data_IF_812484328442
#
_entry.id   IF_812484328442
#
_cell.length_a   1.000
_cell.length_b   1.000
_cell.length_c   1.000
_cell.angle_alpha   90.00
_cell.angle_beta   90.00
_cell.angle_gamma   90.00
#
_symmetry.space_group_name_H-M   'P 1'
#
loop_
_entity.id
_entity.type
_entity.pdbx_description
1 polymer ?
#
# COMPACT_ATOMS: atom_id res chain seq x y z
N UNK A 1 21.83 -22.68 32.65
CA UNK A 1 20.85 -21.89 32.38
C UNK A 1 19.71 -22.39 31.37
N UNK A 2 18.88 -23.41 31.88
CA UNK A 2 17.91 -24.11 30.73
C UNK A 2 16.89 -22.98 30.17
N UNK A 3 16.83 -22.45 28.81
CA UNK A 3 15.68 -21.72 28.47
C UNK A 3 14.89 -22.42 28.11
N UNK A 4 13.67 -22.39 28.76
CA UNK A 4 12.58 -22.99 28.75
C UNK A 4 11.85 -21.70 27.87
N UNK A 5 11.48 -22.40 26.81
CA UNK A 5 10.62 -21.51 25.77
C UNK A 5 9.30 -21.38 26.20
N UNK A 6 8.38 -20.16 26.15
CA UNK A 6 7.77 -20.07 26.86
C UNK A 6 6.53 -20.34 26.28
N UNK A 7 5.80 -21.82 26.65
CA UNK A 7 4.37 -22.68 26.46
C UNK A 7 3.44 -21.50 25.31
N UNK A 8 3.28 -20.18 25.74
CA UNK A 8 2.51 -19.62 24.52
C UNK A 8 2.93 -18.25 24.31
N UNK A 9 2.78 -17.49 23.00
CA UNK A 9 3.34 -16.41 22.60
C UNK A 9 2.04 -15.52 22.40
N UNK A 10 2.00 -14.46 22.42
CA UNK A 10 0.51 -13.51 22.49
C UNK A 10 1.07 -12.53 21.06
N UNK A 11 0.18 -12.47 20.39
CA UNK A 11 0.50 -11.63 19.00
C UNK A 11 0.52 -10.26 18.81
N UNK A 12 1.68 -10.22 18.71
CA UNK A 12 1.84 -8.37 18.74
C UNK A 12 0.26 -7.82 17.84
N UNK A 13 0.21 -7.96 16.90
CA UNK A 13 -0.56 -7.20 16.10
C UNK A 13 -2.27 -7.16 16.35
N UNK A 14 -3.05 -8.41 16.71
CA UNK A 14 -4.10 -8.96 16.81
C UNK A 14 -4.88 -9.05 18.43
N UNK A 15 -3.47 -9.40 19.53
CA UNK A 15 -3.58 -10.06 21.06
C UNK A 15 -4.12 -11.13 21.09
N UNK A 16 -4.24 -12.03 20.15
CA UNK A 16 -4.61 -13.58 20.28
C UNK A 16 -3.36 -14.71 20.68
N UNK A 17 -3.50 -15.33 22.11
CA UNK A 17 -2.90 -16.03 22.41
C UNK A 17 -2.16 -17.08 20.89
N UNK A 18 -0.97 -17.87 21.01
CA UNK A 18 -0.67 -18.47 19.93
C UNK A 18 0.48 -19.86 20.66
N UNK A 19 0.39 -21.31 20.30
CA UNK A 19 1.67 -22.07 20.94
C UNK A 19 2.89 -21.46 20.70
N UNK A 20 3.93 -21.71 21.76
CA UNK A 20 5.72 -20.89 21.91
C UNK A 20 6.07 -21.60 20.74
N UNK A 21 5.90 -22.36 20.06
CA UNK A 21 6.37 -22.77 18.74
C UNK A 21 5.54 -22.46 17.47
N UNK A 22 4.71 -21.09 17.71
CA UNK A 22 3.98 -20.99 15.99
C UNK A 22 5.02 -19.79 15.68
N UNK A 23 5.31 -20.14 14.75
CA UNK A 23 5.85 -18.63 13.52
C UNK A 23 4.96 -17.82 13.29
N UNK A 24 3.83 -18.37 12.95
CA UNK A 24 3.08 -17.31 12.45
C UNK A 24 1.37 -17.11 13.66
N UNK A 25 0.96 -15.87 13.52
CA UNK A 25 -0.29 -16.03 14.29
C UNK A 25 -1.59 -16.90 13.55
N UNK A 26 -1.71 -17.41 14.21
CA UNK A 26 -3.12 -18.22 13.43
C UNK A 26 -4.44 -17.67 13.30
N UNK A 27 -4.61 -16.29 13.50
CA UNK A 27 -5.95 -15.51 13.77
C UNK A 27 -5.71 -14.71 12.68
N UNK A 28 -4.22 -13.56 11.97
CA UNK A 28 -4.15 -12.69 11.65
C UNK A 28 -3.00 -12.90 10.25
N UNK A 29 -2.38 -14.01 10.81
CA UNK A 29 -1.20 -14.18 9.78
C UNK A 29 0.34 -13.61 9.94
N UNK A 30 0.60 -12.47 10.66
CA UNK A 30 1.45 -11.66 10.85
C UNK A 30 2.70 -13.21 11.63
N UNK A 31 3.83 -12.67 11.12
CA UNK A 31 4.83 -13.10 12.09
C UNK A 31 5.15 -13.12 13.33
N UNK A 32 5.17 -13.88 14.40
CA UNK A 32 5.50 -14.11 15.43
C UNK A 32 6.83 -13.49 15.51
N UNK A 33 7.18 -12.77 16.47
CA UNK A 33 8.60 -12.24 16.82
C UNK A 33 8.78 -13.64 17.70
N UNK A 34 9.69 -14.21 16.84
CA UNK A 34 10.37 -15.16 17.92
C UNK A 34 11.37 -14.39 18.05
N UNK A 35 12.42 -14.34 19.33
CA UNK A 35 13.50 -13.68 19.86
C UNK A 35 14.29 -14.56 18.86
N UNK A 36 15.12 -14.02 18.35
CA UNK A 36 16.70 -14.58 17.73
C UNK A 36 16.91 -16.05 18.40
N UNK A 37 16.38 -17.11 17.85
CA UNK A 37 16.68 -18.52 18.56
C UNK A 37 18.23 -18.12 17.54
N UNK A 38 19.06 -18.26 18.41
CA UNK A 38 20.58 -17.88 17.80
C UNK A 38 20.77 -19.38 17.28
N UNK A 39 20.87 -19.33 15.63
CA UNK A 39 20.68 -19.61 14.73
C UNK A 39 21.55 -21.12 14.81
N UNK A 40 20.28 -21.99 15.15
CA UNK A 40 20.81 -22.76 15.27
C UNK A 40 21.07 -24.02 14.36
N UNK A 41 22.18 -23.82 14.48
CA UNK A 41 23.04 -24.90 13.25
C UNK A 41 22.46 -26.64 13.26
N UNK A 42 21.22 -26.48 13.35
CA UNK A 42 20.48 -27.90 13.43
C UNK A 42 21.09 -28.15 12.19
N UNK A 43 21.31 -29.68 12.97
CA UNK A 43 22.06 -30.80 12.07
C UNK A 43 21.37 -30.76 10.34
N UNK A 44 21.82 -30.66 9.22
CA UNK A 44 21.39 -30.69 7.98
C UNK A 44 20.75 -31.96 7.69
N UNK A 45 19.34 -32.00 7.48
CA UNK A 45 18.79 -33.51 7.42
C UNK A 45 19.64 -34.05 6.09
N UNK A 46 20.53 -34.91 6.73
CA UNK A 46 21.07 -35.99 5.98
C UNK A 46 20.24 -37.11 5.84
N UNK A 47 19.05 -37.18 6.33
CA UNK A 47 17.98 -38.11 6.09
C UNK A 47 17.92 -38.58 4.61
N UNK A 48 18.30 -39.41 3.90
CA UNK A 48 17.92 -39.72 2.44
C UNK A 48 17.00 -39.12 1.70
N UNK A 49 15.77 -39.60 2.99
CA UNK A 49 14.48 -39.37 1.97
C UNK A 49 14.03 -37.89 2.00
N UNK A 50 14.96 -36.94 2.59
CA UNK A 50 14.60 -35.74 2.49
C UNK A 50 15.34 -34.91 1.18
N UNK A 51 16.74 -35.30 0.96
CA UNK A 51 17.74 -35.21 -0.09
C UNK A 51 16.88 -35.57 -1.26
N UNK A 52 16.20 -36.76 -1.25
CA UNK A 52 15.28 -37.23 -2.48
C UNK A 52 14.36 -36.22 -2.57
N UNK A 53 13.71 -35.68 -1.89
CA UNK A 53 12.28 -34.91 -1.98
C UNK A 53 12.46 -33.45 -2.49
N UNK A 54 13.81 -32.87 -2.02
CA UNK A 54 14.41 -31.73 -2.18
C UNK A 54 15.03 -31.83 -3.82
N UNK A 55 15.83 -33.19 -4.07
CA UNK A 55 16.02 -32.86 -5.80
C UNK A 55 14.86 -33.05 -6.30
N UNK A 56 14.13 -34.02 -6.01
CA UNK A 56 12.63 -33.99 -6.97
C UNK A 56 11.76 -33.22 -7.43
N UNK A 57 12.01 -31.85 -6.58
CA UNK A 57 11.17 -30.53 -6.01
C UNK A 57 12.24 -29.96 -7.68
N UNK A 58 13.57 -29.48 -7.47
CA UNK A 58 14.52 -29.10 -7.97
C UNK A 58 14.38 -29.27 -9.40
N UNK A 59 14.10 -30.71 -9.57
CA UNK A 59 14.37 -31.52 -10.69
C UNK A 59 13.33 -30.86 -11.57
N UNK A 60 12.09 -30.76 -11.01
CA UNK A 60 10.69 -30.29 -11.57
C UNK A 60 10.50 -29.05 -11.63
N UNK A 61 11.09 -28.29 -11.21
CA UNK A 61 11.13 -26.68 -11.63
C UNK A 61 12.35 -26.43 -13.12
N UNK A 62 13.55 -26.99 -12.83
CA UNK A 62 14.40 -27.03 -13.49
C UNK A 62 13.45 -27.56 -15.29
N UNK A 63 12.91 -29.01 -15.29
CA UNK A 63 11.65 -29.84 -15.99
C UNK A 63 10.95 -27.94 -16.91
N UNK A 64 10.16 -27.60 -15.74
CA UNK A 64 9.27 -26.79 -16.00
C UNK A 64 9.89 -25.90 -16.99
N UNK A 65 10.98 -24.86 -16.47
CA UNK A 65 11.69 -24.03 -17.50
C UNK A 65 12.57 -24.09 -18.34
N UNK A 66 12.44 -25.38 -18.60
CA UNK A 66 13.29 -25.83 -19.64
C UNK A 66 11.64 -26.15 -20.79
N UNK A 67 10.74 -26.77 -20.43
CA UNK A 67 10.18 -27.03 -21.24
C UNK A 67 9.26 -25.33 -21.53
N UNK A 68 9.22 -24.63 -20.90
CA UNK A 68 8.36 -23.61 -21.01
C UNK A 68 9.41 -22.64 -22.15
N UNK A 69 11.03 -22.52 -22.23
CA UNK A 69 11.76 -21.97 -23.32
C UNK A 69 11.51 -22.27 -24.44
N UNK A 70 11.49 -24.29 -24.88
CA UNK A 70 11.22 -25.12 -25.85
C UNK A 70 9.77 -24.38 -26.50
N UNK A 71 8.49 -24.13 -25.58
CA UNK A 71 7.10 -23.86 -26.07
C UNK A 71 7.42 -22.42 -26.84
N UNK A 72 8.45 -21.69 -26.04
CA UNK A 72 8.53 -20.52 -26.43
C UNK A 72 9.39 -20.46 -27.68
N UNK A 73 10.32 -21.20 -27.86
CA UNK A 73 11.12 -21.02 -29.37
C UNK A 73 10.33 -21.76 -30.84
N UNK A 74 9.03 -22.56 -30.24
CA UNK A 74 7.94 -22.78 -30.84
C UNK A 74 7.07 -21.38 -31.39
N UNK A 75 6.93 -20.52 -30.72
CA UNK A 75 6.03 -19.57 -30.85
C UNK A 75 6.16 -18.68 -31.44
N UNK A 76 6.33 -18.13 -32.49
CA UNK A 76 7.25 -17.36 -33.66
C UNK A 76 5.92 -15.93 -33.33
N UNK A 77 5.97 -15.37 -32.07
CA UNK A 77 5.58 -14.15 -31.90
C UNK A 77 6.67 -12.66 -32.15
N UNK A 78 6.54 -12.85 -33.59
CA UNK A 78 7.20 -11.43 -34.37
C UNK A 78 6.79 -10.35 -33.51
N UNK A 79 7.95 -9.70 -33.05
CA UNK A 79 7.42 -8.08 -32.93
C UNK A 79 7.77 -7.52 -34.27
N UNK A 80 6.80 -7.44 -34.52
CA UNK A 80 6.59 -6.22 -36.03
C UNK A 80 7.32 -4.66 -35.25
N UNK A 81 8.25 -4.24 -35.32
CA UNK A 81 8.77 -3.41 -35.19
C UNK A 81 8.11 -2.33 -36.25
N UNK A 82 6.44 -1.48 -35.61
CA UNK A 82 6.39 -0.60 -36.30
C UNK A 82 7.74 0.83 -35.85
N UNK A 83 8.19 0.79 -37.54
CA UNK A 83 8.63 2.17 -37.83
C UNK A 83 7.34 3.10 -37.55
N UNK A 84 6.94 3.74 -37.05
CA UNK A 84 6.66 5.26 -37.12
C UNK A 84 8.00 6.13 -37.97
N UNK A 85 7.41 6.40 -39.22
CA UNK A 85 8.09 7.14 -40.30
C UNK A 85 8.23 8.78 -39.78
N UNK A 86 9.29 9.40 -39.23
CA UNK A 86 9.39 11.29 -39.53
C UNK A 86 8.37 11.63 -40.39
N UNK A 87 7.77 12.69 -40.23
CA UNK A 87 7.61 13.40 -41.47
C UNK A 87 6.50 15.18 -40.74
N UNK A 88 6.60 15.87 -41.85
CA UNK A 88 7.20 16.99 -41.35
C UNK A 88 6.80 18.41 -41.18
N UNK A 89 7.51 19.57 -40.26
CA UNK A 89 6.99 20.66 -39.73
C UNK A 89 5.52 21.16 -40.31
N UNK A 90 4.41 21.93 -39.87
CA UNK A 90 3.52 22.44 -40.20
C UNK A 90 3.96 24.04 -39.92
N UNK A 91 4.01 25.13 -40.83
CA UNK A 91 4.52 26.23 -40.79
C UNK A 91 3.21 26.98 -39.68
N UNK A 92 4.15 28.35 -39.15
CA UNK A 92 3.68 29.52 -38.26
C UNK A 92 2.74 30.26 -39.62
N UNK A 93 1.59 30.23 -38.94
CA UNK A 93 0.61 31.19 -39.86
C UNK A 93 0.26 32.42 -39.21
N UNK A 94 0.70 33.75 -38.69
CA UNK A 94 -0.11 34.66 -38.36
C UNK A 94 -1.51 34.59 -38.72
N UNK A 95 -2.64 34.85 -37.98
CA UNK A 95 -4.19 34.97 -38.33
C UNK A 95 -4.62 36.62 -37.40
N UNK A 96 -4.60 37.56 -37.77
CA UNK A 96 -4.80 38.80 -37.09
C UNK A 96 -6.41 38.63 -36.76
N UNK A 97 -6.51 39.72 -35.86
CA UNK A 97 -7.85 40.56 -35.42
C UNK A 97 -8.69 39.78 -34.79
N UNK A 98 -8.97 40.65 -33.17
CA UNK A 98 -9.94 40.64 -32.31
C UNK A 98 -11.34 41.22 -33.27
N UNK A 99 -12.39 40.61 -32.96
CA UNK A 99 -13.88 40.66 -33.16
C UNK A 99 -14.73 40.77 -32.09
N UNK A 100 -14.60 41.63 -31.10
CA UNK A 100 -15.21 41.73 -29.69
C UNK A 100 -16.73 41.61 -29.69
N UNK A 101 -17.10 39.94 -29.94
CA UNK A 101 -18.54 39.99 -30.19
C UNK A 101 -19.35 39.90 -28.69
N UNK A 102 -20.32 40.60 -28.67
CA UNK A 102 -20.97 41.58 -27.47
C UNK A 102 -20.74 40.14 -26.49
N UNK A 103 -20.86 40.14 -25.24
CA UNK A 103 -20.55 39.09 -24.26
C UNK A 103 -22.42 38.95 -23.98
N UNK A 104 -23.17 37.68 -23.77
CA UNK A 104 -24.07 37.43 -23.34
C UNK A 104 -23.79 37.50 -22.15
N UNK A 105 -24.98 38.36 -21.31
CA UNK A 105 -24.78 37.79 -19.41
C UNK A 105 -24.70 36.60 -19.83
N UNK A 106 -23.23 36.19 -18.80
CA UNK A 106 -22.97 35.07 -18.65
C UNK A 106 -24.37 34.24 -17.26
N UNK A 107 -24.98 33.19 -17.94
CA UNK A 107 -25.66 32.33 -17.27
C UNK A 107 -25.28 31.68 -16.15
N UNK A 108 -25.35 32.55 -14.38
CA UNK A 108 -25.48 32.17 -13.49
C UNK A 108 -24.73 30.27 -13.66
N UNK A 109 -23.38 30.65 -13.08
CA UNK A 109 -23.50 29.27 -12.62
C UNK A 109 -23.23 28.12 -11.70
N UNK A 110 -23.90 27.33 -11.91
CA UNK A 110 -24.41 25.97 -11.57
C UNK A 110 -24.07 26.07 -9.91
N UNK A 111 -24.67 26.74 -8.87
CA UNK A 111 -24.18 26.57 -7.21
C UNK A 111 -23.61 25.49 -7.11
N UNK A 112 -22.43 25.38 -6.86
CA UNK A 112 -22.27 24.01 -6.58
C UNK A 112 -22.82 23.14 -4.97
N UNK A 113 -23.38 22.04 -5.46
CA UNK A 113 -24.02 21.65 -4.34
C UNK A 113 -22.80 21.22 -2.66
N UNK A 114 -23.10 21.44 -1.98
CA UNK A 114 -22.19 21.62 -0.70
C UNK A 114 -21.64 19.96 -0.37
N UNK A 115 -20.41 19.72 -0.97
CA UNK A 115 -19.87 18.39 -0.33
C UNK A 115 -19.86 17.89 1.23
N UNK A 116 -20.89 16.89 1.51
CA UNK A 116 -20.74 16.34 2.68
C UNK A 116 -19.65 16.72 3.69
N UNK A 117 -19.68 16.66 4.71
CA UNK A 117 -18.68 16.77 5.46
C UNK A 117 -18.37 15.47 5.77
N UNK A 118 -16.96 15.34 6.00
CA UNK A 118 -16.63 13.66 6.19
C UNK A 118 -16.58 13.66 7.68
N UNK A 119 -16.74 12.20 8.15
CA UNK A 119 -17.63 11.38 9.33
C UNK A 119 -15.97 11.23 10.45
N UNK A 120 -14.91 11.37 9.55
CA UNK A 120 -13.72 11.38 10.50
C UNK A 120 -12.34 12.49 9.76
N UNK A 121 -11.03 11.93 10.95
CA UNK A 121 -9.59 12.99 10.13
C UNK A 121 -8.50 11.28 9.77
N UNK A 122 -8.14 12.15 9.38
CA UNK A 122 -6.88 11.77 9.07
C UNK A 122 -5.54 12.25 9.69
N UNK A 123 -4.86 11.83 10.59
CA UNK A 123 -3.53 12.45 11.22
C UNK A 123 -1.89 11.71 10.46
N UNK A 124 -1.16 12.11 10.42
CA UNK A 124 0.03 11.45 10.03
C UNK A 124 1.08 12.36 10.74
N UNK A 125 2.11 11.67 11.08
CA UNK A 125 3.20 11.90 12.04
C UNK A 125 4.62 10.56 11.92
N UNK A 126 5.54 10.48 12.49
CA UNK A 126 6.75 9.39 12.68
C UNK A 126 6.67 8.48 13.94
N UNK A 127 5.53 8.81 14.74
CA UNK A 127 5.08 7.67 15.38
C UNK A 127 3.86 7.55 15.55
N UNK A 128 3.57 6.00 16.68
CA UNK A 128 2.35 5.98 16.79
C UNK A 128 1.98 5.33 18.07
N UNK A 129 1.39 6.18 19.01
CA UNK A 129 0.49 4.97 20.21
C UNK A 129 0.22 3.90 20.14
N UNK A 130 0.96 2.63 20.77
CA UNK A 130 0.47 1.78 20.51
C UNK A 130 -1.13 0.77 21.19
N UNK A 131 -1.00 1.73 22.43
CA UNK A 131 -2.58 1.84 23.30
C UNK A 131 -3.75 2.46 22.89
N UNK A 132 -2.94 3.63 22.46
CA UNK A 132 -4.31 4.66 21.60
C UNK A 132 -4.14 4.76 20.33
N UNK A 133 -3.49 4.23 19.90
CA UNK A 133 -3.37 4.20 18.44
C UNK A 133 -3.27 5.48 17.57
N UNK A 134 -3.34 6.69 18.40
CA UNK A 134 -3.23 7.82 17.83
C UNK A 134 -1.55 8.21 17.20
N UNK A 135 -1.40 8.86 16.20
CA UNK A 135 -0.36 9.24 15.72
C UNK A 135 0.22 10.13 17.02
N UNK A 136 1.34 9.71 17.14
CA UNK A 136 2.52 10.63 18.11
C UNK A 136 3.34 11.29 17.58
N UNK A 137 4.16 12.90 17.72
CA UNK A 137 4.56 13.46 16.61
C UNK A 137 4.40 13.75 15.61
N UNK A 138 3.79 15.07 15.09
CA UNK A 138 2.53 14.85 13.46
C UNK A 138 3.52 15.33 12.93
N UNK A 139 3.65 14.96 11.78
CA UNK A 139 4.13 15.87 10.19
C UNK A 139 3.52 15.14 9.45
N UNK A 140 3.50 15.61 8.18
CA UNK A 140 3.17 15.71 7.11
C UNK A 140 4.11 15.15 6.37
N UNK A 141 5.17 15.55 6.68
CA UNK A 141 6.19 14.88 5.75
C UNK A 141 7.34 13.69 6.56
N UNK A 142 7.70 12.66 5.09
CA UNK A 142 8.50 11.87 5.32
C UNK A 142 9.65 11.90 4.23
N UNK A 143 10.95 11.59 5.55
CA UNK A 143 12.26 11.21 4.19
C UNK A 143 12.87 9.58 4.79
N UNK A 144 13.86 9.46 3.72
CA UNK A 144 14.43 8.22 4.28
C UNK A 144 14.77 8.02 5.66
N UNK A 145 14.50 6.41 5.58
CA UNK A 145 15.00 6.45 7.69
C UNK A 145 14.24 6.69 8.61
N UNK A 146 12.58 7.33 8.56
CA UNK A 146 11.69 7.63 8.96
C UNK A 146 10.88 6.54 9.16
N UNK A 147 9.77 6.71 10.01
CA UNK A 147 8.26 6.13 10.28
C UNK A 147 8.00 7.12 9.74
N UNK A 148 6.42 6.06 8.78
CA UNK A 148 5.65 6.78 8.10
C UNK A 148 4.73 6.09 9.43
N UNK A 149 3.66 7.04 9.87
CA UNK A 149 2.70 6.67 10.98
C UNK A 149 1.52 7.74 10.49
N UNK A 150 0.18 6.97 10.39
CA UNK A 150 -0.95 7.47 10.31
C UNK A 150 -2.39 7.00 11.25
N UNK A 151 -3.23 8.00 11.36
CA UNK A 151 -4.20 7.38 12.32
C UNK A 151 -5.68 7.88 11.55
N UNK A 152 -6.57 7.09 11.76
CA UNK A 152 -8.04 7.45 11.43
C UNK A 152 -9.04 7.93 12.54
N UNK A 153 -9.12 8.83 12.93
CA UNK A 153 -10.32 9.30 13.84
C UNK A 153 -12.24 9.70 13.17
N UNK A 154 -12.70 8.62 13.79
CA UNK A 154 -14.47 8.92 13.22
C UNK A 154 -14.93 9.28 14.56
N UNK A 155 -16.34 10.02 14.51
CA UNK A 155 -16.89 10.56 15.69
C UNK A 155 -18.00 9.26 16.23
N UNK A 156 -17.95 8.74 15.50
CA UNK A 156 -19.01 6.89 16.40
C UNK A 156 -17.99 5.63 15.69
N UNK A 157 -18.01 4.93 16.59
CA UNK A 157 -17.21 3.52 16.08
C UNK A 157 -17.53 2.89 14.69
N UNK A 158 -16.36 2.44 14.05
CA UNK A 158 -16.39 1.79 12.75
C UNK A 158 -17.36 0.74 12.22
N UNK A 159 -17.54 0.46 13.31
CA UNK A 159 -19.18 -0.35 12.85
C UNK A 159 -18.93 -1.57 11.90
N UNK A 160 -17.51 -1.80 11.49
CA UNK A 160 -17.41 -2.79 10.84
C UNK A 160 -15.41 -3.30 11.50
N UNK A 161 -15.09 -4.28 10.43
CA UNK A 161 -13.80 -5.43 11.20
C UNK A 161 -12.68 -4.78 10.18
N UNK A 162 -13.16 -3.97 9.15
CA UNK A 162 -11.81 -3.32 8.45
C UNK A 162 -12.41 -2.38 7.71
N UNK A 163 -10.98 -1.64 7.56
CA UNK A 163 -11.39 -0.56 6.85
C UNK A 163 -10.23 -0.47 5.81
N UNK A 164 -10.93 0.63 4.67
CA UNK A 164 -10.33 0.71 2.95
C UNK A 164 -9.16 1.64 3.06
N UNK A 165 -7.81 1.64 2.25
CA UNK A 165 -7.13 2.52 2.06
C UNK A 165 -7.31 2.92 0.74
N UNK A 166 -7.18 4.20 -0.04
CA UNK A 166 -6.62 4.59 -1.19
C UNK A 166 -5.64 5.55 -0.98
N UNK A 167 -4.52 5.36 -1.43
CA UNK A 167 -3.78 6.55 -2.19
C UNK A 167 -3.28 6.90 -3.19
N UNK A 168 -3.66 7.93 -3.59
CA UNK A 168 -3.22 8.34 -4.72
C UNK A 168 -1.76 9.39 -4.93
N UNK A 169 -0.95 9.51 -5.74
CA UNK A 169 0.07 10.70 -6.01
C UNK A 169 -0.55 11.87 -6.72
N UNK A 170 -0.54 13.02 -6.08
CA UNK A 170 -1.07 14.36 -6.60
C UNK A 170 -0.03 15.00 -7.56
N UNK A 171 -0.42 14.84 -9.27
CA UNK A 171 0.16 15.54 -10.14
C UNK A 171 -0.06 16.79 -10.12
N UNK A 172 0.72 17.49 -11.36
CA UNK A 172 0.13 19.02 -11.82
C UNK A 172 -0.96 19.12 -11.81
N UNK A 173 -1.65 20.55 -12.02
CA UNK A 173 -3.45 20.47 -12.15
C UNK A 173 -4.14 19.66 -11.55
N UNK A 174 -4.01 19.41 -10.28
CA UNK A 174 -4.89 18.23 -9.31
C UNK A 174 -4.60 16.97 -10.13
N UNK A 175 -4.06 16.48 -11.01
CA UNK A 175 -4.26 15.49 -11.57
C UNK A 175 -3.46 14.43 -10.46
N UNK A 176 -4.37 13.00 -10.11
CA UNK A 176 -4.64 11.90 -9.49
C UNK A 176 -3.96 10.51 -10.08
N UNK A 177 -3.11 9.98 -9.55
CA UNK A 177 -2.46 8.58 -9.91
C UNK A 177 -2.83 7.79 -9.11
N UNK A 178 -3.21 6.89 -8.81
CA UNK A 178 -3.54 5.75 -7.73
C UNK A 178 -1.87 4.75 -7.80
N UNK A 179 -1.84 5.40 -6.50
CA UNK A 179 -0.46 3.84 -6.30
C UNK A 179 -0.98 2.78 -4.92
N UNK A 180 -1.91 3.24 -4.77
CA UNK A 180 -2.87 2.37 -3.84
C UNK A 180 -3.65 2.06 -3.98
N UNK A 181 -4.78 1.10 -4.35
CA UNK A 181 -5.87 0.84 -4.64
C UNK A 181 -6.51 0.34 -3.03
N UNK A 182 -8.03 0.53 -2.83
CA UNK A 182 -8.67 -0.13 -1.54
C UNK A 182 -8.90 -1.35 -1.95
N UNK A 183 -8.04 -2.50 -1.79
CA UNK A 183 -8.22 -3.60 -2.28
C UNK A 183 -7.63 -4.31 -0.68
N UNK A 184 -6.90 -4.09 0.20
CA UNK A 184 -6.52 -4.78 1.08
C UNK A 184 -6.82 -4.02 2.52
N UNK A 185 -7.90 -4.10 3.46
CA UNK A 185 -8.16 -3.57 4.25
C UNK A 185 -7.28 -3.33 5.80
N UNK A 186 -7.09 -2.42 6.30
CA UNK A 186 -6.63 -2.51 7.47
C UNK A 186 -7.61 -3.22 8.80
N UNK A 187 -7.45 -3.97 9.27
CA UNK A 187 -8.01 -4.86 10.37
C UNK A 187 -8.38 -3.49 11.18
N UNK A 188 -9.71 -3.40 11.99
CA UNK A 188 -10.21 -2.73 12.83
C UNK A 188 -11.11 -3.36 13.98
N UNK A 189 -11.55 -2.61 15.05
CA UNK A 189 -12.79 -3.43 15.63
C UNK A 189 -13.61 -2.33 15.77
N UNK A 190 -14.64 -3.07 15.39
CA UNK A 190 -16.47 -2.46 15.55
C UNK A 190 -16.55 -1.47 15.98
N UNK A 191 -15.96 -1.88 17.48
CA UNK A 191 -16.42 -0.74 18.87
C UNK A 191 -15.23 0.16 18.77
N UNK A 192 -14.07 0.38 17.74
CA UNK A 192 -13.14 1.74 18.15
C UNK A 192 -13.72 2.30 17.11
N UNK A 193 -13.18 4.10 17.51
CA UNK A 193 -13.20 4.99 17.13
C UNK A 193 -11.83 5.94 16.53
N UNK A 194 -10.86 5.47 16.72
CA UNK A 194 -9.39 5.79 16.15
C UNK A 194 -8.48 3.75 15.61
N UNK A 195 -8.42 3.79 14.32
CA UNK A 195 -7.52 3.15 14.22
C UNK A 195 -6.18 3.85 13.47
N UNK A 196 -4.94 2.88 13.77
CA UNK A 196 -4.00 3.59 13.36
C UNK A 196 -2.64 2.50 12.92
N UNK A 197 -1.65 2.99 11.55
CA UNK A 197 -0.77 2.07 11.35
C UNK A 197 0.65 2.69 10.96
N UNK A 198 1.52 2.24 11.28
CA UNK A 198 2.90 2.33 10.76
C UNK A 198 3.67 1.42 10.03
N UNK A 199 4.43 2.04 9.07
CA UNK A 199 5.31 1.53 8.27
C UNK A 199 7.20 2.00 8.71
N UNK A 200 8.04 1.68 7.76
CA UNK A 200 9.32 2.57 7.46
C UNK A 200 9.31 3.39 6.11
N UNK A 201 9.15 4.83 6.24
CA UNK A 201 9.31 5.24 5.02
C UNK A 201 9.65 5.13 3.86
N UNK A 202 10.51 4.26 3.57
CA UNK A 202 12.15 3.81 2.90
C UNK A 202 10.82 2.82 1.69
N UNK A 203 10.15 1.59 2.35
CA UNK A 203 8.98 0.56 1.92
C UNK A 203 8.22 1.73 1.09
N UNK A 204 7.39 3.02 1.31
CA UNK A 204 6.67 3.78 0.55
C UNK A 204 7.33 4.31 -0.80
N UNK A 205 8.98 5.14 0.16
CA UNK A 205 9.78 5.77 -1.05
C UNK A 205 10.14 4.68 -2.42
N UNK A 206 10.58 3.82 -1.98
CA UNK A 206 10.43 2.46 -2.94
C UNK A 206 9.56 2.16 -3.68
N UNK A 207 8.52 1.76 -2.99
CA UNK A 207 7.67 1.50 -3.60
C UNK A 207 6.38 2.84 -4.75
N UNK A 208 6.51 4.08 -4.23
CA UNK A 208 5.92 5.30 -5.08
C UNK A 208 6.64 6.28 -5.63
N UNK A 209 7.72 6.08 -4.97
CA UNK A 209 8.28 7.58 -5.15
C UNK A 209 8.49 8.11 -4.12
N UNK A 210 9.15 9.51 -4.32
CA UNK A 210 8.96 10.50 -3.33
C UNK A 210 7.44 12.13 -4.48
N UNK A 211 6.74 12.00 -3.40
CA UNK A 211 6.04 13.01 -3.79
C UNK A 211 5.32 13.58 -2.75
N UNK A 212 4.04 14.25 -3.39
CA UNK A 212 2.64 14.44 -2.90
C UNK A 212 1.48 13.67 -2.83
N UNK A 213 0.99 13.02 -1.78
CA UNK A 213 0.29 11.68 -2.14
C UNK A 213 -1.57 12.43 -1.18
N UNK A 214 -1.98 11.93 -1.70
CA UNK A 214 -4.37 12.06 -0.74
C UNK A 214 -4.15 10.51 -0.39
N UNK A 215 -4.21 10.36 0.91
CA UNK A 215 -5.05 9.42 1.35
C UNK A 215 -6.58 9.69 1.63
N UNK A 216 -7.57 8.51 1.07
CA UNK A 216 -8.96 8.04 1.70
C UNK A 216 -8.99 6.88 2.29
N UNK A 217 -10.04 6.80 2.93
CA UNK A 217 -10.04 6.02 4.40
C UNK A 217 -11.79 5.45 4.08
N UNK A 218 -12.27 4.77 3.58
CA UNK A 218 -13.19 3.86 3.35
C UNK A 218 -13.78 3.12 4.44
N UNK A 219 -15.50 2.72 4.30
CA UNK A 219 -15.49 1.94 5.39
C UNK A 219 -16.03 0.16 4.84
N UNK A 220 -16.38 0.75 3.70
CA UNK A 220 -16.74 -0.16 2.51
C UNK A 220 -15.90 -0.74 1.62
N UNK A 221 -15.26 -1.62 0.69
CA UNK A 221 -14.14 -2.08 -0.41
C UNK A 221 -15.02 -1.80 -1.04
N UNK A 222 -13.75 -1.21 -2.21
CA UNK A 222 -14.54 -0.56 -3.30
C UNK A 222 -14.79 0.85 -3.35
N UNK A 223 -14.83 1.32 -2.31
CA UNK A 223 -14.07 3.26 -2.09
C UNK A 223 -15.70 3.81 -2.02
N UNK A 224 -16.61 3.20 -1.67
CA UNK A 224 -18.02 4.37 -1.42
C UNK A 224 -18.36 5.08 -0.42
N UNK A 225 -17.89 4.30 0.37
CA UNK A 225 -18.00 5.08 1.81
C UNK A 225 -17.02 5.92 2.28
N UNK A 226 -17.08 7.01 2.12
CA UNK A 226 -15.61 8.01 2.43
C UNK A 226 -15.65 8.26 3.72
N UNK A 227 -15.01 7.97 4.67
CA UNK A 227 -14.86 8.33 5.70
C UNK A 227 -14.26 9.85 6.45
N UNK A 228 -12.64 9.62 5.89
CA UNK A 228 -11.90 10.73 6.17
C UNK A 228 -10.81 10.93 4.74
N UNK A 229 -10.22 11.61 4.98
CA UNK A 229 -9.31 12.24 3.75
C UNK A 229 -8.10 12.59 4.70
N UNK A 230 -6.64 12.66 3.81
CA UNK A 230 -5.53 13.71 4.39
C UNK A 230 -4.44 13.44 3.15
N UNK A 231 -3.70 14.21 3.80
CA UNK A 231 -2.55 14.88 2.56
C UNK A 231 -1.19 14.53 3.16
N UNK A 232 0.07 14.04 2.45
CA UNK A 232 1.12 14.08 3.13
C UNK A 232 2.28 13.50 1.92
N UNK A 233 3.38 13.73 2.17
CA UNK A 233 5.18 14.20 1.17
C UNK A 233 5.38 12.48 1.82
N UNK A 234 6.20 12.35 0.90
CA UNK A 234 7.49 11.57 0.73
C UNK A 234 8.83 12.37 0.09
N UNK A 235 9.53 12.93 0.50
CA UNK A 235 11.09 13.10 0.27
C UNK A 235 11.56 12.51 -0.03
N UNK A 236 12.80 12.62 -1.11
CA UNK A 236 13.67 12.10 -1.98
C UNK A 236 15.01 11.85 -0.13
N UNK A 237 15.21 12.67 0.67
CA UNK A 237 15.71 12.67 1.14
C UNK A 237 17.09 14.21 0.48
#
# INVERSE_FOLDING_TARGET
>A
MTGESPETVECFNCGRTNPGWAQVCRNCGVPLQSLPVAAGSGPIPTDRASLISIGGALAAIAGAVVLGLAISALNPSRPGTGRAEASPLASVVARPSTSSAPTLPATPAPTAKPTPALSGTVAFGTGLDRTTRQVITPTDTFTPGSTFAHSVTVKQPFGVTQIYERVARLGSGGTETVVQAPTDGLNVRPMWTVAGYAIQANVLIQAWGPGTYRMRVYLSPGGKDLIATGTFKLASG
#
